data_IF_612643011186
#
_entry.id   IF_612643011186
#
_cell.length_a   1.000
_cell.length_b   1.000
_cell.length_c   1.000
_cell.angle_alpha   90.00
_cell.angle_beta   90.00
_cell.angle_gamma   90.00
#
_symmetry.space_group_name_H-M   'P 1'
#
loop_
_entity.id
_entity.type
_entity.pdbx_description
1 polymer ?
#
# COMPACT_ATOMS: atom_id res chain seq x y z
N UNK A 1 -22.09 25.57 1.50
CA UNK A 1 -22.13 24.93 0.71
C UNK A 1 -21.74 24.60 -0.31
N UNK A 2 -19.93 25.45 -0.09
CA UNK A 2 -18.98 25.78 -0.88
C UNK A 2 -17.71 25.44 -0.39
N UNK A 3 -17.50 24.51 0.25
CA UNK A 3 -16.34 23.96 1.32
C UNK A 3 -15.79 22.48 1.46
N UNK A 4 -16.42 21.67 0.35
CA UNK A 4 -15.99 20.20 0.12
C UNK A 4 -14.80 20.24 -0.73
N UNK A 5 -14.31 20.66 -1.27
CA UNK A 5 -13.67 20.89 -2.79
C UNK A 5 -11.78 20.22 -2.38
N UNK A 6 -11.58 20.76 -0.49
CA UNK A 6 -10.16 21.01 -0.72
C UNK A 6 -9.44 19.41 -0.22
N UNK A 7 -10.22 18.93 -0.41
CA UNK A 7 -9.17 17.32 -0.40
C UNK A 7 -9.02 16.51 -1.28
N UNK A 8 -9.54 16.53 -2.12
CA UNK A 8 -9.73 15.65 -2.91
C UNK A 8 -8.57 15.79 -4.35
N UNK A 9 -7.34 16.47 -4.21
CA UNK A 9 -6.50 16.68 -5.40
C UNK A 9 -5.51 16.16 -5.16
N UNK A 10 -5.09 14.80 -4.84
CA UNK A 10 -3.59 14.19 -4.33
C UNK A 10 -3.48 12.55 -5.19
N UNK A 11 -5.20 12.88 -5.98
CA UNK A 11 -4.82 11.41 -6.42
C UNK A 11 -5.16 11.46 -8.11
N UNK A 12 -3.70 11.14 -8.94
CA UNK A 12 -4.08 11.24 -10.22
C UNK A 12 -4.95 9.87 -11.29
N UNK A 13 -6.41 10.83 -10.55
CA UNK A 13 -7.82 10.37 -11.27
C UNK A 13 -8.29 11.11 -11.22
N UNK A 14 -8.73 11.89 -12.60
CA UNK A 14 -9.91 12.66 -12.32
C UNK A 14 -10.63 11.75 -12.71
N UNK A 15 -11.67 11.31 -11.50
CA UNK A 15 -13.13 10.87 -11.15
C UNK A 15 -14.16 12.11 -11.70
N UNK A 16 -14.55 12.15 -12.86
CA UNK A 16 -15.61 12.89 -13.36
C UNK A 16 -16.64 12.04 -12.41
N UNK A 17 -17.39 13.43 -11.07
CA UNK A 17 -18.59 13.16 -10.25
C UNK A 17 -19.41 13.21 -11.64
N UNK A 18 -20.05 13.39 -12.29
CA UNK A 18 -21.28 13.71 -12.76
C UNK A 18 -22.35 14.20 -11.84
N UNK A 19 -22.61 15.50 -11.49
CA UNK A 19 -23.30 15.80 -10.36
C UNK A 19 -24.70 16.29 -11.56
N UNK A 20 -25.25 15.52 -10.94
CA UNK A 20 -26.94 15.12 -11.89
C UNK A 20 -27.15 16.79 -11.38
N UNK A 21 -27.14 17.44 -12.88
CA UNK A 21 -28.25 19.08 -12.05
C UNK A 21 -29.49 18.62 -12.62
N UNK A 22 -30.23 19.06 -11.28
CA UNK A 22 -31.72 18.86 -11.76
C UNK A 22 -32.00 19.96 -13.04
N UNK A 23 -33.12 18.67 -13.91
CA UNK A 23 -33.46 19.18 -14.99
C UNK A 23 -34.70 20.34 -14.93
N UNK A 24 -34.60 20.61 -14.42
CA UNK A 24 -35.75 22.15 -14.07
C UNK A 24 -34.99 23.31 -13.90
N UNK A 25 -33.84 23.26 -13.86
CA UNK A 25 -33.02 24.95 -14.29
C UNK A 25 -32.95 25.50 -15.45
N UNK A 26 -32.86 26.42 -15.77
CA UNK A 26 -32.69 26.98 -16.56
C UNK A 26 -31.30 26.84 -17.86
N UNK A 27 -31.20 26.72 -18.83
CA UNK A 27 -29.97 25.81 -19.24
C UNK A 27 -28.73 27.30 -18.96
N UNK A 28 -28.88 28.58 -19.08
CA UNK A 28 -28.22 29.41 -18.22
C UNK A 28 -27.88 29.05 -17.33
N UNK A 29 -28.32 28.73 -16.15
CA UNK A 29 -28.37 28.41 -14.75
C UNK A 29 -27.67 26.96 -14.34
N UNK A 30 -27.44 26.37 -15.50
CA UNK A 30 -27.05 24.90 -15.30
C UNK A 30 -25.21 25.13 -16.29
N UNK A 31 -25.22 26.34 -16.88
CA UNK A 31 -24.06 26.67 -17.67
C UNK A 31 -23.15 27.57 -16.60
N UNK A 32 -23.99 28.27 -15.21
CA UNK A 32 -23.22 29.06 -14.48
C UNK A 32 -22.37 28.18 -13.98
N UNK A 33 -23.22 27.08 -13.03
CA UNK A 33 -23.26 25.59 -12.01
C UNK A 33 -22.41 25.01 -12.52
N UNK A 34 -22.16 24.62 -13.68
CA UNK A 34 -21.22 24.10 -14.05
C UNK A 34 -19.45 25.14 -14.28
N UNK A 35 -19.47 25.88 -14.62
CA UNK A 35 -18.53 26.71 -14.35
C UNK A 35 -17.90 27.13 -13.11
N UNK A 36 -18.61 27.24 -12.08
CA UNK A 36 -18.50 27.49 -11.24
C UNK A 36 -17.95 26.35 -10.19
N UNK A 37 -17.80 25.27 -10.91
CA UNK A 37 -17.46 23.98 -10.53
C UNK A 37 -15.64 23.87 -11.11
N UNK A 38 -15.52 24.81 -11.60
CA UNK A 38 -14.00 24.77 -12.39
C UNK A 38 -13.26 25.98 -11.76
N UNK A 39 -13.84 27.34 -10.96
CA UNK A 39 -12.58 27.90 -10.38
C UNK A 39 -11.59 27.58 -9.95
N UNK A 40 -10.43 27.17 -10.24
CA UNK A 40 -9.41 26.90 -9.42
C UNK A 40 -8.54 27.86 -9.10
N UNK A 41 -9.20 28.16 -7.45
CA UNK A 41 -8.15 29.01 -6.96
C UNK A 41 -6.88 28.86 -6.49
N UNK A 42 -6.07 30.64 -7.56
CA UNK A 42 -4.59 30.17 -6.65
C UNK A 42 -4.09 29.90 -5.33
N UNK A 43 -3.50 29.18 -5.43
CA UNK A 43 -2.36 28.64 -4.29
C UNK A 43 -1.74 30.14 -3.75
N UNK A 44 -2.21 31.05 -2.27
CA UNK A 44 -1.50 31.81 -1.85
C UNK A 44 -1.14 31.67 -0.28
N UNK A 45 -1.39 30.82 0.07
CA UNK A 45 -0.87 29.93 1.24
C UNK A 45 1.39 30.16 1.35
N UNK A 46 1.41 31.03 2.26
CA UNK A 46 3.43 31.32 2.43
C UNK A 46 3.48 30.06 3.47
N UNK A 47 4.68 29.82 3.35
CA UNK A 47 5.65 29.27 4.37
C UNK A 47 5.84 29.48 5.57
N UNK A 48 5.61 29.27 6.97
CA UNK A 48 5.79 29.28 8.05
C UNK A 48 7.02 28.30 8.85
N UNK A 49 7.49 29.26 9.39
CA UNK A 49 8.53 28.86 10.39
C UNK A 49 7.89 28.32 11.54
N UNK A 50 8.72 26.84 12.04
CA UNK A 50 8.75 26.05 13.06
C UNK A 50 7.85 26.76 14.31
N UNK A 51 8.50 28.07 15.48
CA UNK A 51 7.59 28.64 15.94
C UNK A 51 5.77 29.02 15.80
N UNK A 52 6.00 29.75 14.09
CA UNK A 52 4.84 30.01 13.39
C UNK A 52 3.87 28.82 13.28
N UNK A 53 4.20 27.58 13.16
CA UNK A 53 3.78 26.19 13.05
C UNK A 53 3.40 26.06 14.13
N UNK A 54 3.72 25.95 15.73
CA UNK A 54 3.11 25.64 16.97
C UNK A 54 2.21 27.05 17.23
N UNK A 55 2.25 28.13 16.87
CA UNK A 55 2.01 29.11 17.06
C UNK A 55 0.15 29.02 16.13
N UNK A 56 -0.20 28.34 15.52
CA UNK A 56 -0.60 28.05 14.56
C UNK A 56 -1.68 27.23 15.56
N UNK A 57 -1.05 26.10 15.27
CA UNK A 57 -1.83 24.90 16.18
C UNK A 57 -2.15 24.83 17.62
N UNK A 58 -1.65 26.02 17.82
CA UNK A 58 -2.32 26.45 19.38
C UNK A 58 -3.28 27.66 19.43
N UNK A 59 -3.54 28.12 18.43
CA UNK A 59 -4.68 28.66 17.53
C UNK A 59 -5.73 27.84 17.82
N UNK A 60 -5.43 26.92 17.19
CA UNK A 60 -6.45 25.74 16.76
C UNK A 60 -7.28 25.25 17.67
N UNK A 61 -6.30 25.48 19.25
CA UNK A 61 -6.45 24.67 20.15
C UNK A 61 -5.82 23.25 20.85
N UNK A 62 -4.85 23.16 19.80
CA UNK A 62 -3.50 21.55 20.36
C UNK A 62 -3.12 22.25 21.33
N UNK A 63 -2.86 21.28 22.18
CA UNK A 63 -1.83 21.73 23.93
C UNK A 63 -0.81 21.04 23.05
N UNK A 64 0.35 21.95 23.36
CA UNK A 64 1.71 21.91 23.23
C UNK A 64 2.25 21.45 24.91
N UNK A 65 3.02 20.24 25.16
CA UNK A 65 3.27 20.01 26.56
C UNK A 65 4.77 20.76 26.84
N UNK A 66 5.72 20.00 25.45
CA UNK A 66 6.81 20.59 25.43
C UNK A 66 7.44 21.19 23.90
N UNK A 67 7.27 22.32 23.75
CA UNK A 67 7.70 23.22 22.17
C UNK A 67 9.03 22.88 22.22
N UNK A 68 9.76 22.90 22.73
CA UNK A 68 11.61 22.26 21.87
C UNK A 68 11.20 21.44 21.56
N UNK A 69 10.88 19.80 22.28
CA UNK A 69 10.58 18.36 21.65
C UNK A 69 9.56 18.64 20.06
N UNK A 70 8.57 19.88 20.13
CA UNK A 70 7.43 20.03 19.44
C UNK A 70 8.63 20.37 17.57
N UNK A 71 9.61 21.22 18.30
CA UNK A 71 10.08 21.91 17.02
C UNK A 71 11.52 21.26 16.85
N UNK A 72 11.50 20.09 17.58
CA UNK A 72 12.87 19.25 17.08
C UNK A 72 11.99 18.43 16.08
N UNK A 73 10.96 17.73 16.90
CA UNK A 73 10.25 16.98 15.53
C UNK A 73 9.77 17.77 14.52
N UNK A 74 9.07 18.67 14.21
CA UNK A 74 8.90 19.22 13.22
C UNK A 74 9.98 19.79 12.47
N UNK A 75 11.51 19.48 12.38
CA UNK A 75 12.79 19.45 12.25
C UNK A 75 12.81 18.10 11.14
N UNK A 76 13.19 17.03 11.67
CA UNK A 76 12.67 16.01 11.25
C UNK A 76 11.91 15.34 10.77
N UNK A 77 10.43 15.50 11.10
CA UNK A 77 9.02 15.31 10.43
C UNK A 77 8.33 16.28 9.71
N UNK A 78 8.31 16.21 8.95
CA UNK A 78 7.39 18.06 8.78
C UNK A 78 6.29 18.04 8.96
N UNK A 79 5.47 19.02 9.35
CA UNK A 79 4.61 19.64 9.63
C UNK A 79 3.56 18.75 8.73
N UNK A 80 3.29 19.04 7.26
CA UNK A 80 2.56 17.86 6.36
C UNK A 80 2.41 16.89 6.38
N UNK A 81 3.66 15.80 6.98
CA UNK A 81 3.56 14.82 7.59
C UNK A 81 3.02 14.36 8.64
N UNK A 82 2.96 15.26 9.07
CA UNK A 82 2.15 14.85 10.68
C UNK A 82 0.44 15.32 10.95
N UNK A 83 0.45 16.17 9.74
CA UNK A 83 -1.17 16.66 9.10
C UNK A 83 -2.09 15.30 9.53
N UNK A 84 -1.91 14.19 8.86
CA UNK A 84 -2.40 13.33 9.11
C UNK A 84 -2.81 12.88 10.13
N UNK A 85 -1.80 12.85 10.84
CA UNK A 85 -2.19 12.03 12.39
C UNK A 85 -2.79 13.18 13.48
N UNK A 86 -2.90 14.46 13.05
CA UNK A 86 -4.01 15.04 13.50
C UNK A 86 -5.32 15.01 13.59
N UNK A 87 -5.64 14.30 12.49
CA UNK A 87 -7.03 14.71 12.00
C UNK A 87 -7.86 13.59 13.31
N UNK A 88 -7.27 12.83 13.70
CA UNK A 88 -8.35 11.94 14.87
C UNK A 88 -8.84 12.93 15.90
N UNK A 89 -7.75 13.82 16.39
CA UNK A 89 -8.31 14.89 17.06
C UNK A 89 -8.97 15.78 17.15
N UNK A 90 -9.59 16.06 15.35
CA UNK A 90 -9.85 17.12 15.20
C UNK A 90 -11.07 17.41 15.46
N UNK A 91 -11.96 18.48 15.60
CA UNK A 91 -13.71 18.48 15.95
C UNK A 91 -14.25 18.83 14.77
N UNK A 92 -13.27 19.92 14.10
CA UNK A 92 -13.81 20.65 12.76
C UNK A 92 -12.47 20.34 12.08
N UNK A 93 -12.91 19.56 10.90
CA UNK A 93 -11.89 19.31 9.59
C UNK A 93 -11.20 19.86 8.13
N UNK A 94 -12.56 21.08 8.72
CA UNK A 94 -12.30 22.13 7.87
C UNK A 94 -11.53 23.36 7.77
N UNK A 95 -11.88 23.49 9.70
CA UNK A 95 -11.17 24.65 10.05
C UNK A 95 -9.91 24.19 10.74
N UNK A 96 -9.39 22.71 10.83
CA UNK A 96 -8.82 22.56 11.79
C UNK A 96 -8.27 22.78 12.62
N UNK A 97 -10.08 22.90 13.84
CA UNK A 97 -10.07 22.63 15.34
C UNK A 97 -9.98 21.92 16.13
N UNK A 98 -9.13 21.54 16.91
CA UNK A 98 -8.98 20.29 17.92
C UNK A 98 -9.83 20.19 19.15
N UNK A 99 -9.91 18.96 19.31
CA UNK A 99 -10.91 19.07 20.41
C UNK A 99 -10.70 19.19 21.93
N UNK A 100 -11.41 19.39 22.74
CA UNK A 100 -10.67 19.40 23.77
C UNK A 100 -9.44 18.22 24.53
N UNK A 101 -8.71 18.78 25.08
CA UNK A 101 -7.33 17.96 25.61
C UNK A 101 -6.59 16.80 24.20
N UNK A 102 -6.65 17.41 23.26
CA UNK A 102 -6.28 17.26 21.79
C UNK A 102 -4.33 17.73 22.38
N UNK A 103 -2.94 16.58 21.96
CA UNK A 103 -1.81 17.31 22.44
C UNK A 103 -0.98 16.87 21.13
N UNK A 104 -0.07 17.78 20.97
CA UNK A 104 1.03 17.53 19.73
C UNK A 104 1.72 15.92 20.36
N UNK A 105 1.84 16.06 21.19
CA UNK A 105 2.37 14.02 21.48
C UNK A 105 2.04 13.05 21.05
N UNK A 106 0.40 12.86 21.40
CA UNK A 106 -0.68 12.03 20.80
C UNK A 106 -0.37 12.26 19.27
N UNK A 107 -0.40 12.99 18.47
CA UNK A 107 0.51 12.77 16.86
C UNK A 107 1.99 12.34 16.82
N UNK A 108 2.50 12.62 17.72
CA UNK A 108 3.93 12.19 17.78
C UNK A 108 3.84 10.02 17.89
N UNK A 109 3.36 10.25 19.28
CA UNK A 109 3.02 8.94 19.50
C UNK A 109 2.26 7.68 18.08
N UNK A 110 1.02 8.20 17.53
CA UNK A 110 0.42 7.66 16.49
C UNK A 110 1.41 7.59 15.30
N UNK A 111 2.24 8.86 15.06
CA UNK A 111 3.26 8.56 13.86
C UNK A 111 4.22 7.92 14.11
N UNK A 112 4.76 7.43 15.25
CA UNK A 112 6.08 6.20 15.78
C UNK A 112 5.55 4.93 16.00
N UNK A 113 4.26 4.78 16.24
CA UNK A 113 3.30 3.55 16.12
C UNK A 113 2.84 3.51 14.58
N UNK A 114 2.50 4.06 13.86
CA UNK A 114 2.47 3.81 11.97
C UNK A 114 3.72 3.39 11.79
N UNK A 115 4.94 4.18 12.05
CA UNK A 115 6.21 3.68 11.52
C UNK A 115 6.65 1.80 11.99
N UNK A 116 6.75 2.14 13.19
CA UNK A 116 6.61 0.83 13.67
C UNK A 116 6.18 -0.40 12.71
N UNK A 117 4.77 0.04 12.52
CA UNK A 117 3.63 -0.70 11.81
C UNK A 117 4.12 -0.74 10.36
N UNK A 118 4.60 0.08 9.67
CA UNK A 118 5.15 -0.07 8.30
C UNK A 118 6.38 -1.16 8.36
N UNK A 119 7.01 -0.61 9.63
CA UNK A 119 8.39 -1.75 9.21
C UNK A 119 8.33 -3.46 9.30
N UNK A 120 7.49 -3.64 10.37
CA UNK A 120 6.93 -4.80 10.56
C UNK A 120 6.14 -5.65 9.17
N UNK A 121 5.41 -4.77 8.64
CA UNK A 121 4.99 -4.89 7.53
C UNK A 121 5.54 -5.36 6.07
N UNK A 122 6.49 -4.48 6.14
CA UNK A 122 7.31 -4.19 5.20
C UNK A 122 8.25 -5.47 4.96
N UNK A 123 8.44 -6.17 6.08
CA UNK A 123 9.36 -7.02 6.77
C UNK A 123 8.52 -8.04 6.21
N UNK A 124 7.64 -8.50 5.95
CA UNK A 124 6.54 -9.57 5.91
C UNK A 124 6.28 -9.94 4.33
N UNK A 125 6.16 -8.37 3.95
CA UNK A 125 5.63 -8.30 2.23
C UNK A 125 7.44 -8.78 1.49
N UNK A 126 8.58 -8.43 2.14
CA UNK A 126 9.39 -9.05 1.24
C UNK A 126 9.68 -9.98 1.24
N UNK A 127 9.37 -11.16 2.62
CA UNK A 127 9.72 -12.37 2.22
C UNK A 127 8.50 -13.19 1.36
N UNK A 128 7.69 -12.24 1.09
CA UNK A 128 6.45 -12.78 0.16
C UNK A 128 7.31 -12.70 -1.37
N UNK A 129 7.40 -11.74 -1.42
CA UNK A 129 7.92 -10.87 -2.83
C UNK A 129 8.97 -12.29 -3.68
N UNK A 130 10.07 -12.49 -2.17
CA UNK A 130 11.22 -12.98 -2.44
C UNK A 130 10.34 -15.13 -2.84
N UNK A 131 9.63 -15.18 -1.99
CA UNK A 131 8.73 -16.43 -2.40
C UNK A 131 8.32 -16.61 -3.34
N UNK A 132 7.65 -15.62 -3.66
CA UNK A 132 7.02 -15.74 -5.15
C UNK A 132 7.58 -15.51 -6.42
N UNK A 133 8.94 -14.83 -6.27
CA UNK A 133 9.80 -14.87 -6.92
C UNK A 133 10.64 -15.94 -7.61
N UNK A 134 10.77 -16.80 -6.52
CA UNK A 134 11.47 -18.28 -6.36
C UNK A 134 10.77 -19.42 -7.13
N UNK A 135 9.43 -19.42 -6.78
CA UNK A 135 8.86 -20.71 -7.33
C UNK A 135 7.70 -20.17 -9.07
N UNK A 136 8.03 -18.65 -9.12
CA UNK A 136 8.12 -18.25 -10.89
C UNK A 136 9.22 -18.69 -11.59
N UNK A 137 10.14 -18.67 -10.58
CA UNK A 137 11.46 -19.08 -11.67
C UNK A 137 11.92 -20.16 -11.79
N UNK A 138 11.55 -21.14 -10.53
CA UNK A 138 11.49 -22.19 -10.66
C UNK A 138 10.27 -23.46 -11.37
N UNK A 139 9.54 -22.90 -11.24
CA UNK A 139 8.06 -23.63 -12.03
C UNK A 139 7.75 -23.39 -13.19
N UNK A 140 8.10 -21.95 -13.37
CA UNK A 140 7.94 -22.09 -15.47
C UNK A 140 8.99 -22.20 -16.05
N UNK A 141 10.17 -21.60 -15.22
CA UNK A 141 11.76 -22.28 -16.48
C UNK A 141 11.74 -24.02 -16.28
N UNK A 142 11.14 -24.63 -15.59
CA UNK A 142 11.39 -25.90 -15.96
C UNK A 142 10.41 -26.61 -16.98
N UNK A 143 9.26 -25.67 -17.21
CA UNK A 143 8.38 -25.85 -18.50
C UNK A 143 9.02 -25.07 -19.65
N UNK A 144 9.13 -24.13 -19.89
CA UNK A 144 9.38 -22.61 -20.85
C UNK A 144 11.06 -22.10 -20.87
N UNK A 145 11.77 -23.38 -20.20
CA UNK A 145 13.21 -22.64 -20.28
C UNK A 145 13.51 -21.48 -19.72
N UNK A 146 14.84 -20.99 -20.07
CA UNK A 146 15.26 -19.84 -19.08
C UNK A 146 14.96 -18.12 -19.17
N UNK A 147 13.91 -18.35 -20.77
CA UNK A 147 13.79 -17.05 -21.40
C UNK A 147 12.33 -16.95 -21.42
N UNK A 148 11.79 -18.02 -20.80
CA UNK A 148 10.05 -17.76 -21.09
C UNK A 148 9.67 -16.07 -20.78
N UNK A 149 9.73 -15.37 -20.18
CA UNK A 149 9.48 -14.23 -19.69
C UNK A 149 9.63 -13.27 -21.07
N UNK A 150 10.52 -13.68 -21.51
CA UNK A 150 10.66 -13.03 -23.07
C UNK A 150 9.72 -13.24 -24.02
N UNK A 151 9.14 -14.43 -23.96
CA UNK A 151 8.16 -15.16 -25.11
C UNK A 151 6.38 -14.68 -25.03
N UNK A 152 6.45 -13.44 -26.00
CA UNK A 152 4.83 -13.07 -25.16
C UNK A 152 3.51 -14.33 -26.19
N UNK A 153 3.89 -15.14 -26.83
CA UNK A 153 2.80 -16.05 -26.90
C UNK A 153 2.26 -16.45 -24.99
N UNK A 154 3.12 -16.30 -24.11
CA UNK A 154 2.98 -17.68 -23.03
C UNK A 154 1.99 -16.28 -22.02
N UNK A 155 1.65 -15.00 -22.73
CA UNK A 155 0.79 -13.79 -21.98
C UNK A 155 -0.52 -14.08 -22.66
N UNK A 156 -1.55 -13.53 -21.54
CA UNK A 156 -2.66 -13.36 -22.04
C UNK A 156 -2.80 -12.21 -22.44
N UNK A 157 -2.19 -11.37 -22.57
CA UNK A 157 -2.48 -9.31 -22.95
C UNK A 157 -1.04 -9.41 -23.50
N UNK A 158 -0.89 -8.77 -24.59
CA UNK A 158 0.33 -8.56 -25.50
C UNK A 158 0.86 -7.58 -24.88
N UNK A 159 0.26 -6.72 -25.17
CA UNK A 159 0.21 -5.60 -24.59
C UNK A 159 0.90 -4.79 -23.17
N UNK A 160 0.11 -5.39 -21.91
CA UNK A 160 0.78 -6.01 -21.05
C UNK A 160 2.36 -6.34 -20.93
N UNK A 161 2.18 -7.78 -21.16
CA UNK A 161 3.81 -8.37 -21.68
C UNK A 161 4.70 -7.28 -22.06
N UNK A 162 4.72 -6.76 -23.60
CA UNK A 162 5.27 -5.31 -23.62
C UNK A 162 5.91 -4.64 -22.90
N UNK A 163 4.52 -3.52 -22.17
CA UNK A 163 5.18 -2.83 -21.17
C UNK A 163 5.93 -3.49 -20.06
N UNK A 164 5.24 -4.77 -19.50
CA UNK A 164 6.67 -5.34 -18.69
C UNK A 164 7.88 -5.77 -18.91
N UNK A 165 8.27 -6.08 -20.20
CA UNK A 165 9.21 -5.99 -20.94
C UNK A 165 10.28 -5.07 -21.48
N UNK A 166 9.69 -3.65 -21.24
CA UNK A 166 9.97 -1.82 -21.50
C UNK A 166 10.45 -2.00 -19.50
N UNK A 167 9.89 -1.64 -19.19
CA UNK A 167 9.83 -1.99 -17.85
C UNK A 167 11.31 -2.55 -17.26
N UNK A 168 11.57 -4.51 -17.04
CA UNK A 168 12.67 -5.21 -16.96
C UNK A 168 13.88 -4.38 -17.83
N UNK A 169 13.86 -4.09 -19.06
CA UNK A 169 15.32 -3.88 -19.87
C UNK A 169 15.64 -2.38 -18.94
N UNK A 170 14.30 -1.59 -18.70
CA UNK A 170 14.92 -0.26 -17.98
C UNK A 170 15.43 -0.39 -16.23
N UNK A 171 14.77 -1.18 -15.83
CA UNK A 171 15.37 -1.69 -14.36
C UNK A 171 16.79 -2.80 -14.43
N UNK A 172 16.99 -3.71 -15.73
CA UNK A 172 18.14 -3.98 -15.86
C UNK A 172 19.51 -2.57 -16.47
N UNK A 173 18.82 -2.08 -16.90
CA UNK A 173 20.41 -1.13 -17.47
C UNK A 173 20.26 -0.14 -16.39
N UNK A 174 19.20 -0.05 -15.39
CA UNK A 174 19.42 0.82 -14.01
C UNK A 174 20.57 0.20 -13.17
N UNK A 175 20.30 -1.04 -13.03
CA UNK A 175 20.97 -2.03 -11.87
C UNK A 175 22.67 -1.99 -11.76
N UNK A 176 23.41 -2.19 -10.55
CA UNK A 176 24.70 -1.84 -10.77
C UNK A 176 25.44 -3.20 -10.35
N UNK A 177 24.23 -4.50 -9.98
CA UNK A 177 24.65 -5.68 -9.20
C UNK A 177 25.43 -6.20 -10.33
N UNK A 178 26.30 -6.75 -9.32
CA UNK A 178 27.85 -7.51 -10.13
C UNK A 178 27.56 -9.03 -11.21
N UNK A 179 26.50 -9.59 -10.78
CA UNK A 179 25.94 -10.78 -11.55
C UNK A 179 25.24 -10.72 -12.80
N UNK A 180 24.58 -9.53 -12.80
CA UNK A 180 24.30 -8.59 -14.32
C UNK A 180 25.31 -8.01 -14.89
N UNK A 181 25.85 -7.22 -14.83
CA UNK A 181 27.40 -6.78 -15.23
C UNK A 181 28.18 -7.20 -15.99
N UNK A 182 28.96 -8.67 -15.32
CA UNK A 182 29.53 -9.99 -15.41
C UNK A 182 28.86 -10.59 -16.71
N UNK A 183 27.54 -10.89 -16.46
CA UNK A 183 26.51 -11.42 -17.86
C UNK A 183 26.55 -10.88 -18.99
N UNK A 184 26.95 -9.13 -19.17
CA UNK A 184 26.77 -8.78 -20.15
C UNK A 184 28.50 -8.45 -20.80
N UNK A 185 28.96 -8.46 -20.39
CA UNK A 185 30.11 -8.98 -20.52
C UNK A 185 30.16 -10.55 -21.23
N UNK A 186 29.96 -11.12 -20.83
CA UNK A 186 30.26 -12.47 -21.27
C UNK A 186 29.34 -13.07 -22.53
N UNK A 187 27.89 -12.39 -22.37
CA UNK A 187 27.32 -13.08 -23.47
C UNK A 187 26.49 -11.75 -23.77
N UNK A 188 26.55 -11.65 -24.89
CA UNK A 188 25.83 -10.93 -26.21
C UNK A 188 24.54 -11.16 -26.33
N UNK A 189 23.57 -12.74 -26.79
CA UNK A 189 22.56 -13.07 -27.13
C UNK A 189 22.22 -14.26 -26.27
N UNK A 190 21.09 -14.19 -25.47
CA UNK A 190 20.01 -13.12 -25.77
C UNK A 190 20.54 -12.04 -25.44
N UNK A 191 19.81 -10.61 -25.23
CA UNK A 191 19.89 -9.44 -25.32
C UNK A 191 19.45 -9.48 -23.62
N UNK A 192 18.91 -9.84 -22.88
CA UNK A 192 18.73 -10.04 -21.19
C UNK A 192 19.20 -11.56 -21.08
N UNK A 193 19.62 -11.58 -19.50
CA UNK A 193 19.96 -12.26 -18.65
C UNK A 193 18.70 -13.69 -18.58
N UNK A 194 19.33 -15.12 -18.16
CA UNK A 194 18.37 -15.39 -17.41
C UNK A 194 17.27 -15.69 -16.54
N UNK A 195 16.11 -15.99 -16.65
CA UNK A 195 14.80 -15.27 -15.47
C UNK A 195 15.22 -15.41 -14.42
N UNK A 196 16.57 -16.51 -13.69
CA UNK A 196 16.73 -16.21 -12.53
C UNK A 196 18.11 -15.39 -12.75
N UNK A 197 18.30 -14.49 -13.09
CA UNK A 197 19.18 -13.48 -12.90
C UNK A 197 18.44 -12.16 -12.79
N UNK A 198 17.45 -12.08 -14.40
CA UNK A 198 16.65 -10.78 -14.97
C UNK A 198 15.72 -10.79 -13.54
N UNK A 199 15.02 -11.83 -12.50
CA UNK A 199 13.56 -11.29 -12.15
C UNK A 199 14.48 -11.09 -10.57
N UNK A 200 15.73 -11.11 -10.22
CA UNK A 200 16.91 -10.39 -9.15
C UNK A 200 16.18 -9.16 -8.78
N UNK A 201 16.09 -8.41 -9.95
CA UNK A 201 16.64 -7.23 -10.24
C UNK A 201 15.05 -6.33 -10.51
N UNK A 202 14.47 -7.29 -10.60
CA UNK A 202 12.86 -6.66 -11.16
C UNK A 202 12.02 -6.31 -10.60
N UNK A 203 11.53 -5.25 -10.37
CA UNK A 203 10.53 -4.55 -9.34
C UNK A 203 9.45 -5.95 -8.82
N UNK A 204 8.74 -5.65 -7.70
CA UNK A 204 7.58 -6.26 -7.28
C UNK A 204 6.84 -5.59 -8.02
N UNK A 205 6.06 -4.74 -8.48
CA UNK A 205 5.18 -4.17 -9.39
C UNK A 205 5.32 -5.33 -10.73
N UNK A 206 6.66 -5.03 -11.40
CA UNK A 206 6.60 -5.64 -12.67
C UNK A 206 6.68 -7.54 -12.46
N UNK A 207 6.98 -7.92 -11.48
CA UNK A 207 6.94 -9.33 -11.48
C UNK A 207 5.36 -10.16 -10.71
N UNK A 208 4.56 -8.81 -10.39
CA UNK A 208 3.06 -9.02 -10.07
C UNK A 208 2.52 -9.31 -11.44
N UNK A 209 2.75 -8.36 -12.72
CA UNK A 209 2.26 -8.07 -13.48
C UNK A 209 2.43 -9.06 -14.65
N UNK A 210 3.91 -9.88 -14.32
CA UNK A 210 4.11 -11.20 -14.97
C UNK A 210 3.47 -12.06 -15.24
N UNK A 211 3.59 -12.72 -13.42
CA UNK A 211 2.79 -13.61 -12.77
C UNK A 211 1.17 -13.61 -13.66
N UNK A 212 0.37 -12.19 -12.69
CA UNK A 212 -0.87 -12.48 -13.11
C UNK A 212 -1.27 -12.68 -14.86
N UNK A 213 -0.39 -11.90 -15.65
CA UNK A 213 -0.62 -11.95 -17.20
C UNK A 213 -0.07 -13.29 -17.58
N UNK A 214 0.54 -14.01 -17.42
CA UNK A 214 1.14 -15.43 -17.19
C UNK A 214 -0.11 -16.08 -17.51
N UNK A 215 -0.54 -16.79 -19.07
CA UNK A 215 -1.55 -17.77 -19.65
C UNK A 215 -1.83 -19.43 -18.89
N UNK A 216 -0.38 -20.08 -18.85
CA UNK A 216 -0.54 -21.29 -18.17
C UNK A 216 -1.36 -21.18 -16.78
N UNK A 217 -2.58 -21.45 -16.50
CA UNK A 217 -3.14 -21.73 -15.39
C UNK A 217 -2.68 -23.22 -14.76
N UNK A 218 -2.80 -24.27 -15.05
CA UNK A 218 -2.26 -25.17 -14.49
C UNK A 218 -0.57 -24.96 -14.10
N UNK A 219 0.60 -24.31 -14.10
CA UNK A 219 1.68 -23.77 -13.27
C UNK A 219 1.30 -22.34 -12.27
N UNK A 220 0.59 -21.83 -12.82
CA UNK A 220 -0.39 -20.74 -11.55
C UNK A 220 -0.81 -21.61 -10.42
N UNK A 221 -1.61 -22.24 -10.95
CA UNK A 221 -1.96 -23.61 -9.72
C UNK A 221 -0.94 -23.90 -8.76
N UNK A 222 -0.26 -24.53 -9.44
CA UNK A 222 0.93 -25.18 -8.48
C UNK A 222 1.73 -24.19 -7.52
N UNK A 223 2.19 -23.41 -8.69
CA UNK A 223 2.49 -22.02 -7.50
C UNK A 223 1.99 -21.67 -6.20
N UNK A 224 0.40 -21.34 -6.81
CA UNK A 224 -0.90 -20.71 -5.23
C UNK A 224 -0.85 -21.96 -4.17
N UNK A 225 -0.65 -23.42 -4.56
CA UNK A 225 -0.57 -24.49 -3.63
C UNK A 225 0.65 -24.40 -2.75
N UNK A 226 1.78 -24.18 -3.51
CA UNK A 226 2.80 -23.74 -2.50
C UNK A 226 2.64 -22.95 -1.27
N UNK A 227 1.48 -21.81 -1.79
CA UNK A 227 1.37 -21.14 -0.63
C UNK A 227 -0.28 -21.53 -0.02
N UNK A 228 -0.45 -22.64 -0.17
CA UNK A 228 -1.42 -23.68 0.87
C UNK A 228 -2.60 -22.88 0.21
N UNK A 229 -2.78 -21.93 -1.08
CA UNK A 229 -3.72 -21.66 -1.50
C UNK A 229 -4.39 -22.23 -2.96
N UNK A 230 -6.14 -22.39 -2.43
CA UNK A 230 -6.79 -23.35 -3.43
C UNK A 230 -7.12 -23.28 -4.66
N UNK A 231 -7.03 -22.05 -4.99
CA UNK A 231 -6.90 -20.98 -6.16
C UNK A 231 -5.77 -20.27 -6.84
N UNK A 232 -5.23 -20.49 -7.56
CA UNK A 232 -4.27 -18.97 -8.47
C UNK A 232 -4.96 -17.82 -8.51
N UNK A 233 -6.00 -17.93 -8.51
CA UNK A 233 -6.77 -16.09 -8.40
C UNK A 233 -7.12 -15.61 -7.22
N UNK A 234 -7.12 -16.58 -6.17
CA UNK A 234 -6.41 -15.52 -4.79
C UNK A 234 -5.20 -14.80 -4.58
N UNK A 235 -4.32 -16.24 -4.77
CA UNK A 235 -2.90 -15.74 -4.85
C UNK A 235 -2.77 -14.09 -5.52
N UNK A 236 -2.85 -14.53 -7.45
CA UNK A 236 -3.15 -13.02 -7.68
C UNK A 236 -3.81 -11.62 -7.22
N UNK A 237 -5.19 -12.02 -6.46
CA UNK A 237 -5.26 -10.96 -5.59
C UNK A 237 -4.67 -9.87 -4.72
N UNK A 238 -3.82 -11.01 -3.95
CA UNK A 238 -3.29 -10.82 -2.93
C UNK A 238 -2.29 -10.47 -3.39
N UNK A 239 -1.19 -10.65 -4.23
CA UNK A 239 -0.30 -10.10 -4.49
C UNK A 239 -0.37 -8.88 -4.89
N UNK A 240 -1.73 -8.54 -6.14
CA UNK A 240 -1.87 -6.92 -6.88
C UNK A 240 -2.37 -6.23 -5.49
N UNK A 241 -2.67 -6.86 -3.74
CA UNK A 241 -2.53 -5.99 -2.90
C UNK A 241 -1.71 -5.53 -2.05
N UNK A 242 -0.66 -6.56 -2.48
CA UNK A 242 0.41 -6.40 -1.62
C UNK A 242 1.37 -5.24 -2.25
N UNK A 243 1.28 -5.21 -3.67
CA UNK A 243 2.18 -4.32 -4.49
C UNK A 243 1.61 -2.74 -4.07
N UNK A 244 0.66 -3.04 -3.95
CA UNK A 244 -0.04 -1.39 -3.44
C UNK A 244 0.68 -0.88 -1.96
N UNK A 245 0.38 -2.01 -1.71
CA UNK A 245 0.57 -1.61 0.20
C UNK A 245 2.42 -1.72 0.49
N UNK A 246 2.97 -2.32 -0.33
CA UNK A 246 4.48 -2.33 -0.57
C UNK A 246 4.85 -0.87 -1.16
N UNK A 247 4.53 -0.07 -2.21
CA UNK A 247 4.93 1.42 -2.80
C UNK A 247 4.24 2.23 -1.54
N UNK A 248 2.93 2.22 -0.76
CA UNK A 248 2.88 2.74 0.60
C UNK A 248 3.66 2.84 1.12
N UNK A 249 4.33 1.88 1.54
CA UNK A 249 5.56 1.31 2.85
C UNK A 249 6.99 2.13 2.17
N UNK A 250 7.38 1.60 0.50
CA UNK A 250 8.47 2.18 -0.03
C UNK A 250 8.48 3.78 0.07
N UNK A 251 6.95 4.55 0.28
CA UNK A 251 7.03 5.98 -0.16
C UNK A 251 6.75 6.59 1.53
N UNK A 252 6.70 5.87 2.23
CA UNK A 252 7.02 5.85 3.88
C UNK A 252 5.37 7.00 3.92
N UNK A 253 4.51 6.37 3.26
CA UNK A 253 3.07 6.91 3.34
C UNK A 253 2.32 6.22 4.54
N UNK A 254 1.36 6.70 5.49
CA UNK A 254 1.00 6.31 6.59
C UNK A 254 -0.36 5.17 5.93
N UNK A 255 0.27 3.91 6.31
CA UNK A 255 -1.12 3.02 6.78
C UNK A 255 -1.90 2.61 7.76
N UNK A 256 -1.60 3.51 8.57
CA UNK A 256 -2.65 4.08 10.13
C UNK A 256 -3.92 3.96 9.07
N UNK A 257 -5.15 3.56 9.66
CA UNK A 257 -6.47 4.27 8.85
C UNK A 257 -6.66 4.19 7.69
N UNK A 258 -5.94 3.87 6.99
CA UNK A 258 -5.73 4.24 5.03
C UNK A 258 -7.04 3.11 4.65
N UNK A 259 -7.98 3.77 4.06
CA UNK A 259 -8.38 3.06 2.58
C UNK A 259 -7.79 2.60 1.52
N UNK A 260 -7.78 1.07 1.84
CA UNK A 260 -6.86 0.20 0.21
C UNK A 260 -7.64 0.60 -0.74
N UNK A 261 -6.92 0.59 -2.30
CA UNK A 261 -7.95 0.52 -3.56
C UNK A 261 -8.60 -0.85 -3.97
N UNK A 262 -7.10 -1.72 -3.62
CA UNK A 262 -7.26 -3.10 -4.27
C UNK A 262 -7.99 -4.00 -2.43
N UNK A 263 -9.01 -4.70 -2.77
CA UNK A 263 -9.49 -5.66 -1.74
C UNK A 263 -9.01 -6.72 -2.15
N UNK A 264 -8.58 -7.64 -1.14
CA UNK A 264 -7.67 -8.77 -1.16
C UNK A 264 -9.24 -9.84 -0.94
N UNK A 265 -8.94 -10.77 -1.87
CA UNK A 265 -10.41 -11.88 -1.92
C UNK A 265 -9.76 -12.54 -0.44
N UNK A 266 -10.82 -12.62 -0.11
CA UNK A 266 -11.17 -12.70 1.03
C UNK A 266 -12.04 -13.80 1.87
N UNK A 267 -13.09 -13.75 0.59
CA UNK A 267 -14.32 -14.71 0.92
C UNK A 267 -14.39 -16.58 0.41
N UNK A 268 -13.10 -16.80 0.02
CA UNK A 268 -12.37 -18.01 -0.48
C UNK A 268 -12.05 -19.20 1.03
N UNK A 269 -13.01 -19.61 1.32
CA UNK A 269 -12.53 -20.80 2.49
C UNK A 269 -11.28 -21.57 1.68
N UNK A 270 -10.38 -21.61 3.15
CA UNK A 270 -8.88 -21.48 2.90
C UNK A 270 -8.33 -22.94 4.54
N UNK A 271 -7.80 -23.22 3.89
CA UNK A 271 -6.74 -24.77 4.66
C UNK A 271 -5.69 -24.10 5.60
N UNK A 272 -6.16 -24.78 7.06
CA UNK A 272 -5.25 -24.28 8.01
C UNK A 272 -6.35 -23.05 8.55
N UNK A 273 -5.10 -22.49 9.79
CA UNK A 273 -5.22 -21.42 10.55
C UNK A 273 -6.20 -20.17 9.73
N UNK A 274 -7.10 -19.91 9.70
CA UNK A 274 -7.38 -18.84 8.97
C UNK A 274 -8.73 -17.46 9.47
N UNK A 275 -9.27 -16.61 9.54
CA UNK A 275 -9.96 -16.06 10.15
C UNK A 275 -11.40 -16.26 9.72
N UNK A 276 -12.33 -15.91 10.57
CA UNK A 276 -13.77 -16.81 10.23
C UNK A 276 -14.84 -15.39 9.92
N UNK A 277 -15.20 -15.61 8.58
CA UNK A 277 -16.23 -14.63 7.75
C UNK A 277 -17.04 -14.18 8.82
N UNK A 278 -17.49 -12.91 8.86
CA UNK A 278 -17.31 -11.97 7.71
C UNK A 278 -15.96 -11.24 8.56
N UNK A 279 -15.11 -10.51 8.05
CA UNK A 279 -14.12 -9.80 7.86
C UNK A 279 -14.86 -8.47 7.54
N UNK A 280 -15.32 -7.65 8.64
CA UNK A 280 -15.54 -6.25 8.22
C UNK A 280 -15.40 -5.63 7.33
N UNK A 281 -14.43 -4.53 6.56
CA UNK A 281 -13.93 -3.65 6.07
C UNK A 281 -13.01 -4.05 5.18
N UNK A 282 -13.05 -4.93 4.14
CA UNK A 282 -12.13 -5.82 3.43
C UNK A 282 -10.82 -4.78 2.46
N UNK A 283 -11.09 -3.31 3.12
CA UNK A 283 -10.35 -1.81 2.28
C UNK A 283 -9.92 -1.33 3.17
N UNK A 284 -9.89 -2.47 4.62
CA UNK A 284 -9.08 -1.42 5.92
C UNK A 284 -7.51 -2.71 5.86
N UNK A 285 -6.66 -1.73 6.83
CA UNK A 285 -5.29 -2.58 6.67
C UNK A 285 -5.52 -4.06 7.72
N UNK A 286 -6.28 -4.24 8.73
CA UNK A 286 -6.68 -5.85 8.63
C UNK A 286 -6.96 -6.90 7.78
N UNK A 287 -7.34 -6.50 6.67
CA UNK A 287 -7.43 -7.61 5.63
C UNK A 287 -6.34 -7.94 4.98
N UNK A 288 -5.32 -6.73 4.95
CA UNK A 288 -4.04 -6.63 4.43
C UNK A 288 -3.14 -7.35 5.53
N UNK A 289 -3.22 -7.26 6.77
CA UNK A 289 -2.30 -8.00 7.66
C UNK A 289 -2.77 -9.60 7.71
N UNK A 290 -4.24 -9.81 7.41
CA UNK A 290 -5.03 -11.26 7.70
C UNK A 290 -4.02 -12.37 5.98
N UNK A 291 -3.84 -11.95 5.30
CA UNK A 291 -3.41 -12.70 4.12
C UNK A 291 -2.14 -12.62 3.65
N UNK A 292 -1.37 -11.42 4.40
CA UNK A 292 0.34 -11.41 4.65
C UNK A 292 0.57 -12.78 5.92
N UNK A 293 -0.13 -12.57 7.09
CA UNK A 293 0.27 -13.50 7.98
C UNK A 293 0.07 -14.64 7.57
N UNK A 294 -1.43 -15.50 6.69
CA UNK A 294 -1.48 -16.65 6.07
C UNK A 294 0.03 -16.90 5.47
N UNK A 295 0.05 -16.30 4.27
CA UNK A 295 1.20 -16.50 3.50
C UNK A 295 3.02 -16.73 4.38
N UNK A 296 3.17 -15.94 5.35
CA UNK A 296 4.23 -16.10 5.99
C UNK A 296 4.23 -17.05 6.75
N UNK A 297 2.73 -17.68 7.21
CA UNK A 297 2.79 -18.83 8.04
C UNK A 297 3.10 -20.60 7.15
N UNK A 298 3.09 -20.23 5.89
CA UNK A 298 3.21 -21.36 4.79
C UNK A 298 5.07 -21.24 4.54
N UNK A 299 5.48 -20.13 4.31
CA UNK A 299 6.51 -20.01 4.19
C UNK A 299 8.03 -19.61 5.22
N UNK A 300 7.43 -19.50 6.50
CA UNK A 300 8.27 -19.20 7.41
C UNK A 300 7.08 -19.76 8.44
N UNK A 301 7.42 -20.77 8.76
CA UNK A 301 6.50 -21.24 9.71
C UNK A 301 6.46 -21.00 11.58
N UNK A 302 8.02 -20.56 11.70
CA UNK A 302 8.52 -20.12 12.47
C UNK A 302 8.70 -18.48 12.93
N UNK A 303 8.04 -17.83 11.72
CA UNK A 303 7.54 -16.06 12.22
C UNK A 303 7.45 -15.72 13.06
N UNK A 304 7.57 -14.31 13.53
CA UNK A 304 7.22 -13.87 15.12
C UNK A 304 6.06 -12.85 14.81
N UNK A 305 5.78 -12.49 13.25
CA UNK A 305 4.66 -11.28 12.99
C UNK A 305 4.13 -11.44 13.58
N UNK A 306 3.14 -11.95 14.00
CA UNK A 306 1.90 -11.89 15.12
C UNK A 306 2.12 -11.64 16.82
N UNK A 307 3.16 -12.03 17.20
CA UNK A 307 4.02 -11.58 18.45
C UNK A 307 4.26 -10.51 18.23
N UNK A 308 4.87 -9.70 17.31
CA UNK A 308 5.10 -8.29 17.25
C UNK A 308 4.13 -7.34 17.34
N UNK A 309 2.98 -8.23 16.20
CA UNK A 309 2.04 -7.23 16.41
C UNK A 309 1.47 -7.03 17.05
N UNK A 310 1.31 -7.89 18.31
CA UNK A 310 0.42 -8.23 19.41
C UNK A 310 1.41 -7.11 20.17
N UNK A 311 2.58 -7.26 20.18
CA UNK A 311 3.52 -6.08 21.19
C UNK A 311 3.61 -4.75 20.81
N UNK A 312 3.64 -4.65 19.71
CA UNK A 312 3.28 -3.08 18.92
C UNK A 312 2.35 -2.27 19.50
N UNK A 313 1.00 -3.01 18.93
CA UNK A 313 -0.16 -3.04 19.60
C UNK A 313 -0.61 -3.13 21.07
N UNK A 314 -0.22 -3.38 21.85
CA UNK A 314 0.48 -3.36 23.82
C UNK A 314 1.08 -2.40 23.50
N UNK A 315 2.18 -1.99 23.03
CA UNK A 315 2.78 -0.36 23.72
C UNK A 315 2.16 0.19 23.24
N UNK A 316 0.78 0.85 22.27
CA UNK A 316 0.23 1.89 22.03
C UNK A 316 -1.22 1.90 22.34
N UNK A 317 -1.63 1.46 23.45
CA UNK A 317 -3.18 1.00 23.68
C UNK A 317 -4.00 2.34 23.12
N UNK A 318 -3.84 3.60 23.35
CA UNK A 318 -4.23 4.55 22.57
C UNK A 318 -4.73 4.41 21.28
N UNK A 319 -3.85 3.76 20.61
CA UNK A 319 -4.25 3.57 19.25
C UNK A 319 -5.60 2.93 18.69
N UNK A 320 -6.38 3.74 17.81
CA UNK A 320 -7.44 2.76 17.42
C UNK A 320 -7.36 2.10 16.56
N UNK A 321 -7.69 1.03 16.92
CA UNK A 321 -7.46 -0.82 15.90
C UNK A 321 -8.55 -1.03 15.61
N UNK A 322 -9.82 -0.13 15.49
CA UNK A 322 -11.07 -0.30 14.89
C UNK A 322 -10.65 0.15 13.71
N UNK A 323 -10.57 1.74 13.71
CA UNK A 323 -10.24 2.01 12.18
C UNK A 323 -9.36 1.53 11.22
N UNK A 324 -8.58 0.74 11.61
CA UNK A 324 -7.50 0.10 10.75
C UNK A 324 -8.59 -1.33 10.60
N UNK A 325 -9.79 -1.52 11.24
CA UNK A 325 -10.78 -2.53 10.45
C UNK A 325 -10.09 -3.73 11.45
N UNK A 326 -9.70 -4.01 12.61
CA UNK A 326 -9.36 -4.96 13.95
C UNK A 326 -10.59 -4.98 14.14
N UNK A 327 -11.55 -6.46 14.15
CA UNK A 327 -12.80 -6.87 14.98
C UNK A 327 -12.29 -7.03 15.95
N UNK A 328 -13.09 -6.82 17.34
CA UNK A 328 -13.34 -6.62 18.25
C UNK A 328 -12.29 -7.94 19.48
N UNK A 329 -12.69 -9.47 18.40
CA UNK A 329 -12.31 -10.69 18.62
C UNK A 329 -11.14 -10.89 17.80
N UNK A 330 -9.99 -9.90 17.25
CA UNK A 330 -9.55 -10.16 16.03
C UNK A 330 -8.25 -11.41 17.34
N UNK A 331 -7.85 -11.65 17.82
CA UNK A 331 -6.81 -12.08 18.59
C UNK A 331 -7.17 -13.35 19.28
N UNK A 332 -8.47 -13.85 19.21
CA UNK A 332 -9.26 -14.67 19.01
C UNK A 332 -9.14 -15.92 17.87
N UNK A 333 -9.21 -15.45 16.59
CA UNK A 333 -9.37 -15.97 14.89
C UNK A 333 -7.91 -16.79 15.15
N UNK A 334 -8.00 -17.90 14.57
CA UNK A 334 -7.34 -18.91 14.76
C UNK A 334 -6.05 -18.51 13.90
N UNK A 335 -6.09 -17.15 12.84
CA UNK A 335 -4.83 -17.13 11.88
C UNK A 335 -3.76 -15.71 13.17
N UNK A 336 -4.05 -15.78 14.15
CA UNK A 336 -3.52 -15.24 15.58
C UNK A 336 -3.39 -15.74 16.52
N UNK A 337 -3.23 -16.91 16.82
CA UNK A 337 -3.22 -17.89 17.81
C UNK A 337 -1.91 -18.21 17.72
#
# INVERSE_FOLDING_TARGET
MILFICNLLFSKKLRTFAVTVPTTLPIEQRTRVGLLLFIRMRYSKQPLDYPEILNLLKSRGLIIRDESMAIECLKVVSYFRLDNYFHPMESDKIRHIFKPNSYFENAVDLYEFDRDLRELIFTAIQAIEIALRSKMIHHISLRYGAFWFTNSSLFRDANIHRKCMEQVRLELGRTREEFIIEHAAKYSEPDVPPVWKTLEVTSFGTLSKLFCNFSDNPIKKRIAREFNLPQHLVLESWIKSAVVLRNYLAHHSRVWNRKYPIKPNMTTPLRGNWVTPPIGNYDKLYSQLCYLQYLLNVIRPNNNFTQRLHALLGSHPNVDIAAMGFPHNWQDQPLWR
#
